data_IF_662835436277
#
_entry.id   IF_662835436277
#
_cell.length_a   1.000
_cell.length_b   1.000
_cell.length_c   1.000
_cell.angle_alpha   90.00
_cell.angle_beta   90.00
_cell.angle_gamma   90.00
#
_symmetry.space_group_name_H-M   'P 1'
#
loop_
_entity.id
_entity.type
_entity.pdbx_description
1 polymer ?
#
# COMPACT_ATOMS: atom_id res chain seq x y z
N UNK A 1 21.47 -12.60 -27.42
CA UNK A 1 22.26 -14.13 -26.08
C UNK A 1 21.46 -14.64 -26.61
N UNK A 2 22.05 -16.21 -26.49
CA UNK A 2 21.82 -17.84 -26.38
C UNK A 2 22.47 -18.08 -24.99
N UNK A 3 21.00 -18.41 -24.32
CA UNK A 3 21.10 -19.60 -22.65
C UNK A 3 20.85 -20.48 -22.80
N UNK A 4 21.37 -21.62 -21.77
CA UNK A 4 20.31 -22.69 -22.06
C UNK A 4 19.59 -22.93 -20.71
N UNK A 5 19.53 -21.87 -19.73
CA UNK A 5 18.58 -21.92 -18.79
C UNK A 5 17.87 -20.55 -19.29
N UNK A 6 16.82 -19.68 -18.49
CA UNK A 6 16.77 -18.20 -17.85
C UNK A 6 15.86 -18.36 -16.65
N UNK A 7 16.33 -17.12 -15.63
CA UNK A 7 15.83 -17.73 -14.54
C UNK A 7 15.12 -15.77 -14.38
N UNK A 8 13.08 -15.96 -14.47
CA UNK A 8 12.72 -14.77 -14.54
C UNK A 8 12.76 -14.54 -13.02
N UNK A 9 13.69 -13.40 -12.85
CA UNK A 9 13.69 -12.81 -11.11
C UNK A 9 12.86 -11.05 -11.35
N UNK A 10 11.64 -11.10 -11.77
CA UNK A 10 10.89 -9.77 -12.27
C UNK A 10 9.94 -9.02 -11.14
N UNK A 11 10.18 -9.72 -9.96
CA UNK A 11 9.34 -9.42 -8.98
C UNK A 11 7.79 -8.93 -9.10
N UNK A 12 7.31 -8.19 -8.12
CA UNK A 12 6.39 -7.88 -8.60
C UNK A 12 5.59 -6.20 -8.59
N UNK A 13 4.67 -5.92 -8.50
CA UNK A 13 3.79 -4.25 -8.63
C UNK A 13 2.86 -4.17 -7.40
N UNK A 14 3.06 -2.91 -6.98
CA UNK A 14 2.31 -2.71 -6.23
C UNK A 14 1.55 -2.16 -6.53
N UNK A 15 -0.08 -2.16 -6.27
CA UNK A 15 -0.88 -1.85 -6.59
C UNK A 15 -1.55 -0.78 -6.02
N UNK A 16 -2.49 0.43 -6.49
CA UNK A 16 -2.90 1.50 -5.58
C UNK A 16 -4.22 1.28 -5.35
N UNK A 17 -4.88 2.00 -4.18
CA UNK A 17 -6.35 1.67 -3.80
C UNK A 17 -7.26 2.90 -4.69
N UNK A 18 -8.56 2.70 -5.12
CA UNK A 18 -9.35 3.58 -5.40
C UNK A 18 -10.21 4.30 -3.95
N UNK A 19 -10.55 5.61 -4.54
CA UNK A 19 -11.46 6.53 -3.58
C UNK A 19 -11.37 7.56 -4.33
N UNK A 20 -12.36 8.24 -3.51
CA UNK A 20 -12.47 9.86 -4.54
C UNK A 20 -11.41 10.62 -4.68
N UNK A 21 -10.83 11.42 -5.59
CA UNK A 21 -10.09 12.40 -5.77
C UNK A 21 -8.79 11.52 -5.55
N UNK A 22 -8.23 9.91 -5.97
CA UNK A 22 -7.03 9.99 -5.67
C UNK A 22 -5.73 10.02 -6.56
N UNK A 23 -5.89 11.10 -7.84
CA UNK A 23 -4.95 11.21 -8.77
C UNK A 23 -4.69 12.52 -8.49
N UNK A 24 -4.92 13.25 -6.72
CA UNK A 24 -4.61 14.30 -6.53
C UNK A 24 -2.71 13.98 -6.49
N UNK A 25 -1.87 15.31 -6.58
CA UNK A 25 -0.78 15.61 -6.52
C UNK A 25 -0.50 15.18 -4.77
N UNK A 26 0.81 14.59 -4.26
CA UNK A 26 1.04 13.94 -2.92
C UNK A 26 0.47 12.76 -2.84
N UNK A 27 -0.73 12.26 -3.53
CA UNK A 27 -0.79 10.41 -3.44
C UNK A 27 0.03 9.83 -4.12
N UNK A 28 0.69 9.08 -3.84
CA UNK A 28 2.08 8.05 -3.79
C UNK A 28 1.81 6.58 -3.82
N UNK A 29 2.26 5.81 -4.23
CA UNK A 29 2.56 4.23 -3.80
C UNK A 29 3.34 4.30 -2.56
N UNK A 30 2.70 3.09 -1.84
CA UNK A 30 3.28 3.39 -0.77
C UNK A 30 5.25 3.44 -0.48
N UNK A 31 5.44 1.58 -1.62
CA UNK A 31 6.60 1.49 -1.88
C UNK A 31 7.61 3.08 -2.59
N UNK A 32 7.29 3.20 -3.21
CA UNK A 32 7.22 4.53 -4.23
C UNK A 32 8.61 5.76 -2.88
N UNK A 33 7.12 6.09 -1.89
CA UNK A 33 7.85 7.00 -0.74
C UNK A 33 8.92 6.39 0.35
N UNK A 34 8.99 4.87 0.13
CA UNK A 34 9.77 4.46 0.82
C UNK A 34 11.27 4.51 0.32
N UNK A 35 11.25 4.38 -1.25
CA UNK A 35 12.49 4.17 -2.13
C UNK A 35 12.73 5.86 -2.00
N UNK A 36 11.92 6.87 -1.98
CA UNK A 36 12.62 8.20 -2.41
C UNK A 36 13.06 8.55 -1.20
N UNK A 37 12.85 8.17 0.06
CA UNK A 37 13.51 8.18 1.35
C UNK A 37 14.73 7.36 1.23
N UNK A 38 14.48 5.94 1.19
CA UNK A 38 15.62 5.55 1.31
C UNK A 38 17.01 5.44 0.36
N UNK A 39 16.61 5.76 -1.04
CA UNK A 39 17.55 5.71 -1.88
C UNK A 39 17.73 7.43 -2.03
N UNK A 40 17.02 8.15 -1.75
CA UNK A 40 17.62 9.76 -2.37
C UNK A 40 17.57 10.67 -0.95
N UNK A 41 17.25 10.05 0.18
CA UNK A 41 17.21 11.03 1.33
C UNK A 41 16.09 11.88 1.40
N UNK A 42 14.79 11.76 0.22
CA UNK A 42 13.77 12.77 -0.23
C UNK A 42 12.31 12.36 0.84
N UNK A 43 12.18 13.35 1.70
CA UNK A 43 10.43 12.86 2.46
C UNK A 43 9.40 13.26 1.63
N UNK A 44 9.01 12.61 1.29
CA UNK A 44 7.97 12.88 0.36
C UNK A 44 6.54 14.14 1.00
N UNK A 45 6.40 14.24 1.79
CA UNK A 45 5.89 15.12 2.66
C UNK A 45 6.06 15.25 4.32
N UNK A 46 5.74 16.40 4.83
CA UNK A 46 6.04 16.49 6.23
C UNK A 46 4.77 16.11 7.17
N UNK A 47 3.32 15.30 6.85
CA UNK A 47 2.79 15.42 7.76
C UNK A 47 2.54 13.69 6.29
N UNK A 48 3.25 12.51 6.58
CA UNK A 48 2.58 11.45 5.95
C UNK A 48 1.60 10.29 6.57
N UNK A 49 0.58 10.41 5.64
CA UNK A 49 -0.61 9.16 6.52
C UNK A 49 -0.27 7.90 4.73
N UNK A 50 -0.63 6.58 5.33
CA UNK A 50 -0.49 5.61 5.14
C UNK A 50 -2.20 4.56 4.51
N UNK A 51 -2.39 4.54 3.98
CA UNK A 51 -3.75 3.83 3.41
C UNK A 51 -3.24 2.35 2.81
N UNK A 52 -3.74 1.28 3.55
CA UNK A 52 -2.95 0.12 3.01
C UNK A 52 -4.63 -1.24 3.41
N UNK A 53 -4.39 -2.15 2.79
CA UNK A 53 -4.91 -3.80 3.26
C UNK A 53 -3.90 -4.71 3.38
N UNK A 54 -2.40 -4.40 3.79
CA UNK A 54 -1.36 -5.39 3.52
C UNK A 54 -0.57 -4.90 4.52
N UNK A 55 1.06 -5.56 4.58
CA UNK A 55 1.78 -5.37 5.62
C UNK A 55 2.89 -4.28 5.26
N UNK A 56 3.07 -4.40 4.01
CA UNK A 56 4.05 -3.74 3.35
C UNK A 56 4.09 -2.31 3.74
N UNK A 57 3.08 -1.55 4.06
CA UNK A 57 3.06 -0.08 4.51
C UNK A 57 3.64 0.09 5.65
N UNK A 58 3.42 -1.29 7.06
CA UNK A 58 3.76 -0.63 8.02
C UNK A 58 5.46 -1.11 7.85
N UNK A 59 5.99 -1.84 6.94
CA UNK A 59 7.03 -1.88 6.19
C UNK A 59 7.70 -0.63 6.63
N UNK A 60 6.95 0.49 5.26
CA UNK A 60 7.28 1.48 4.77
C UNK A 60 6.95 2.80 6.67
N UNK A 61 6.09 2.59 7.06
CA UNK A 61 6.19 3.78 7.84
C UNK A 61 7.29 3.43 8.96
N UNK A 62 8.05 1.90 9.47
CA UNK A 62 9.04 2.10 9.77
C UNK A 62 9.95 2.40 9.54
N UNK A 63 10.58 2.37 8.78
CA UNK A 63 11.58 2.66 7.53
C UNK A 63 11.50 4.48 7.35
N UNK A 64 10.52 4.92 7.28
CA UNK A 64 9.98 6.51 7.19
C UNK A 64 10.56 7.03 8.72
N UNK A 65 9.90 6.18 9.86
CA UNK A 65 10.15 6.79 11.11
C UNK A 65 11.98 6.61 11.75
N UNK A 66 12.64 5.28 11.64
CA UNK A 66 13.97 5.56 11.28
C UNK A 66 14.84 6.50 10.97
N UNK A 67 14.13 7.51 9.86
CA UNK A 67 14.89 7.90 8.92
C UNK A 67 14.56 10.09 9.48
N UNK A 68 13.79 10.22 10.65
CA UNK A 68 12.98 11.07 10.95
C UNK A 68 11.94 11.69 10.49
N UNK A 69 11.10 10.79 9.55
CA UNK A 69 10.08 11.26 8.74
C UNK A 69 8.50 10.64 9.58
N UNK A 70 7.84 11.98 9.75
CA UNK A 70 6.77 11.67 10.36
C UNK A 70 5.59 10.97 9.62
N UNK A 71 5.08 9.97 10.33
CA UNK A 71 4.01 9.39 10.15
C UNK A 71 2.78 9.74 11.00
N UNK A 72 1.96 9.94 10.40
CA UNK A 72 0.79 10.63 11.35
C UNK A 72 -0.04 9.54 11.74
N UNK A 73 -0.62 8.75 10.75
CA UNK A 73 -1.22 7.66 11.00
C UNK A 73 -1.30 6.26 10.12
N UNK A 74 -1.47 5.18 10.20
CA UNK A 74 -1.69 4.35 9.03
C UNK A 74 -3.60 3.98 9.14
N UNK A 75 -4.08 3.91 8.00
CA UNK A 75 -5.59 3.74 7.79
C UNK A 75 -5.42 2.29 7.05
N UNK A 76 -5.92 1.33 8.05
CA UNK A 76 -6.23 -0.14 7.25
C UNK A 76 -7.29 -0.37 7.24
N UNK A 77 -7.56 -1.04 6.44
CA UNK A 77 -9.02 -1.76 5.61
C UNK A 77 -9.16 -2.95 6.43
N UNK A 78 -8.51 -3.47 6.80
CA UNK A 78 -8.78 -5.01 7.99
C UNK A 78 -8.88 -4.76 9.16
N UNK A 79 -9.96 -5.35 9.28
CA UNK A 79 -10.38 -5.26 11.30
C UNK A 79 -9.01 -5.70 12.09
N UNK A 80 -9.04 -7.04 12.00
CA UNK A 80 -7.81 -7.88 12.28
C UNK A 80 -6.74 -7.80 11.53
N UNK A 81 -5.35 -7.51 12.26
CA UNK A 81 -4.37 -7.43 11.68
C UNK A 81 -3.30 -8.23 11.77
N UNK A 82 -2.94 -9.12 11.76
CA UNK A 82 -1.83 -10.27 11.81
C UNK A 82 -0.55 -10.03 11.43
N UNK A 83 0.11 -8.67 11.99
CA UNK A 83 1.58 -8.46 11.71
C UNK A 83 2.05 -8.35 12.62
N UNK A 84 3.42 -9.03 12.59
CA UNK A 84 4.64 -8.57 13.54
C UNK A 84 5.17 -7.24 13.59
N UNK A 85 5.27 -6.59 13.02
CA UNK A 85 5.10 -5.01 12.16
C UNK A 85 4.06 -4.11 13.60
N UNK A 86 3.25 -4.65 13.68
CA UNK A 86 2.03 -3.89 14.07
C UNK A 86 2.42 -3.30 15.81
N UNK A 87 3.09 -4.11 16.40
CA UNK A 87 4.01 -3.67 17.47
C UNK A 87 4.78 -2.73 17.85
N UNK A 88 5.37 -3.19 16.94
CA UNK A 88 6.88 -1.65 16.41
C UNK A 88 6.04 -0.24 15.47
N UNK A 89 4.98 -0.18 15.16
CA UNK A 89 4.54 0.72 14.14
C UNK A 89 3.72 1.36 15.74
N UNK A 90 3.02 0.86 16.36
CA UNK A 90 2.20 0.60 18.15
C UNK A 90 3.21 1.97 19.14
N UNK A 91 4.40 1.00 19.57
CA UNK A 91 5.39 1.42 19.94
C UNK A 91 6.05 3.08 19.88
N UNK A 92 6.01 3.15 18.34
CA UNK A 92 6.46 4.61 18.08
C UNK A 92 5.25 5.81 18.25
N UNK A 93 4.45 5.28 18.40
CA UNK A 93 2.81 6.31 18.44
C UNK A 93 2.36 6.43 17.40
N UNK A 94 2.38 5.51 16.20
CA UNK A 94 1.36 6.05 14.98
C UNK A 94 0.06 5.52 15.58
N UNK A 95 -0.99 6.69 15.37
CA UNK A 95 -2.49 5.97 15.23
C UNK A 95 -2.61 5.13 14.24
N UNK A 96 -3.21 4.20 14.49
CA UNK A 96 -3.85 3.10 13.70
C UNK A 96 -5.22 2.86 13.50
N UNK A 97 -5.95 3.11 12.00
CA UNK A 97 -7.60 3.18 11.99
C UNK A 97 -7.87 2.12 11.83
N UNK A 98 -7.97 0.92 12.61
CA UNK A 98 -8.34 -0.85 11.89
C UNK A 98 -10.36 -0.85 11.48
N UNK A 99 -10.09 -1.12 10.42
CA UNK A 99 -11.25 -1.35 9.50
C UNK A 99 -11.99 -0.08 9.14
N UNK A 100 -10.94 0.92 8.44
CA UNK A 100 -11.14 2.04 8.11
C UNK A 100 -10.90 2.13 6.46
N UNK A 101 -11.68 2.84 5.85
CA UNK A 101 -11.34 3.41 4.11
C UNK A 101 -11.20 4.76 3.96
N UNK A 102 -10.08 5.08 3.25
CA UNK A 102 -10.09 6.62 2.68
C UNK A 102 -11.35 6.32 1.73
N UNK A 103 -12.09 7.32 1.87
CA UNK A 103 -13.50 7.87 0.92
C UNK A 103 -13.16 8.74 0.17
N UNK A 104 -12.23 10.22 0.23
CA UNK A 104 -12.17 11.46 -0.20
C UNK A 104 -10.68 11.97 0.35
N UNK A 105 -10.20 12.88 -1.06
CA UNK A 105 -9.07 13.43 -0.44
C UNK A 105 -9.55 15.07 -1.27
N UNK A 106 -9.02 15.91 -0.16
CA UNK A 106 -8.79 17.52 -0.42
C UNK A 106 -7.69 17.65 -0.69
N UNK A 107 -7.74 19.49 -1.28
CA UNK A 107 -6.52 20.11 -1.55
C UNK A 107 -6.79 20.61 -2.94
N UNK A 108 -5.80 22.07 -2.91
CA UNK A 108 -6.01 22.78 -4.22
C UNK A 108 -4.66 22.25 -5.36
N UNK A 109 -3.55 22.53 -4.68
CA UNK A 109 -2.40 21.99 -5.75
C UNK A 109 -1.88 20.44 -5.65
N UNK A 110 -1.96 20.64 -4.04
CA UNK A 110 -1.49 19.22 -3.73
C UNK A 110 -2.62 18.98 -2.28
N UNK A 111 -2.61 17.57 -1.82
CA UNK A 111 -3.42 17.30 -0.92
C UNK A 111 -3.07 17.92 0.20
N UNK A 112 -4.11 18.33 0.76
CA UNK A 112 -3.87 18.48 2.56
C UNK A 112 -4.88 17.85 3.24
N UNK A 113 -6.05 16.84 3.27
CA UNK A 113 -6.85 16.36 3.99
C UNK A 113 -7.15 15.07 3.54
N UNK A 114 -7.33 14.32 3.94
CA UNK A 114 -7.79 12.87 4.01
C UNK A 114 -9.37 12.56 4.60
N UNK A 115 -9.86 12.22 4.17
CA UNK A 115 -11.95 11.86 4.81
C UNK A 115 -11.12 10.39 4.78
N UNK A 116 -11.65 9.93 6.01
CA UNK A 116 -12.25 8.17 6.23
C UNK A 116 -13.33 7.79 6.90
N UNK A 117 -13.40 6.71 6.27
CA UNK A 117 -15.08 5.58 7.51
C UNK A 117 -14.66 4.59 7.50
N UNK A 118 -15.32 4.28 8.80
CA UNK A 118 -14.96 2.98 9.35
C UNK A 118 -16.25 1.67 7.95
N UNK A 119 -15.60 0.58 7.90
CA UNK A 119 -15.99 -0.15 6.86
C UNK A 119 -17.22 -1.19 7.93
N UNK A 120 -18.22 -1.64 7.38
CA UNK A 120 -19.49 -2.50 7.81
C UNK A 120 -18.05 -3.81 7.61
N UNK A 121 -18.87 -4.62 8.75
CA UNK A 121 -17.83 -5.93 8.78
C UNK A 121 -17.87 -6.96 7.78
N UNK A 122 -18.33 -6.89 6.66
CA UNK A 122 -18.67 -7.33 5.52
C UNK A 122 -17.63 -7.05 4.48
N UNK A 123 -17.25 -5.80 4.88
CA UNK A 123 -16.44 -4.85 3.92
C UNK A 123 -17.25 -3.84 3.02
N UNK A 124 -18.13 -4.38 2.55
CA UNK A 124 -19.27 -4.21 1.75
C UNK A 124 -19.62 -2.03 1.73
N UNK A 125 -19.87 -1.87 2.69
CA UNK A 125 -19.99 -0.60 3.05
C UNK A 125 -19.39 0.37 3.75
N UNK A 126 -19.34 1.69 3.69
CA UNK A 126 -19.30 2.41 4.78
C UNK A 126 -20.16 3.09 5.69
N UNK A 127 -19.63 2.86 7.20
CA UNK A 127 -20.31 3.47 8.40
C UNK A 127 -19.87 4.44 8.87
N UNK A 128 -20.87 4.79 9.58
CA UNK A 128 -20.63 5.95 10.80
C UNK A 128 -19.71 7.09 10.41
N UNK A 129 -19.37 8.10 11.23
CA UNK A 129 -18.99 9.40 10.68
C UNK A 129 -17.74 9.47 10.34
N UNK A 130 -17.69 10.19 9.16
CA UNK A 130 -16.60 10.91 8.60
C UNK A 130 -15.37 11.17 9.63
N UNK A 131 -14.28 10.58 9.38
CA UNK A 131 -13.44 11.36 10.21
C UNK A 131 -12.47 11.83 9.09
N UNK A 132 -11.70 12.70 9.18
CA UNK A 132 -10.82 14.10 8.47
C UNK A 132 -9.63 14.10 9.25
N UNK A 133 -8.63 13.70 8.55
CA UNK A 133 -6.62 13.79 8.86
C UNK A 133 -6.40 14.87 7.99
N UNK A 134 -5.25 16.22 8.65
CA UNK A 134 -4.28 16.75 7.61
C UNK A 134 -3.04 15.77 6.98
N UNK A 135 -3.08 16.04 6.27
CA UNK A 135 -1.82 15.62 5.38
C UNK A 135 -0.99 16.38 4.46
N UNK A 136 0.02 16.16 3.96
CA UNK A 136 0.52 16.72 2.68
C UNK A 136 1.13 15.69 1.88
N UNK A 137 1.01 14.25 2.03
CA UNK A 137 1.58 12.78 1.33
C UNK A 137 0.72 12.10 1.71
N UNK A 138 0.15 11.24 1.05
CA UNK A 138 -1.20 10.16 1.20
C UNK A 138 -0.36 8.80 0.71
N UNK A 139 0.72 8.10 1.61
CA UNK A 139 1.39 6.54 1.06
C UNK A 139 0.18 5.79 0.64
N UNK A 140 -0.12 4.98 -0.31
CA UNK A 140 -1.12 3.63 -0.72
C UNK A 140 -0.49 2.39 -1.08
N UNK A 141 -1.04 1.41 -0.54
CA UNK A 141 -0.84 0.45 -0.90
C UNK A 141 -1.70 -0.57 -0.65
N UNK A 142 -2.41 -1.35 -2.11
CA UNK A 142 -3.42 -2.25 -2.53
C UNK A 142 -3.09 -3.29 -2.51
N UNK A 143 -1.96 -3.94 -2.09
CA UNK A 143 -1.44 -5.51 -2.02
C UNK A 143 -0.11 -5.51 -3.82
N UNK A 144 0.28 -6.57 -4.12
CA UNK A 144 0.90 -6.54 -5.16
C UNK A 144 0.51 -7.67 -6.20
N UNK A 145 0.39 -7.37 -7.46
CA UNK A 145 0.75 -7.95 -8.42
C UNK A 145 1.97 -8.52 -9.32
N UNK A 146 2.26 -9.99 -9.13
CA UNK A 146 3.04 -10.24 -9.86
C UNK A 146 3.20 -10.34 -11.65
N UNK A 147 4.48 -9.91 -11.92
CA UNK A 147 5.15 -9.07 -12.84
C UNK A 147 5.72 -10.90 -13.69
N UNK A 148 4.49 -11.17 -14.20
CA UNK A 148 4.34 -12.63 -14.85
C UNK A 148 4.53 -12.71 -16.31
N UNK A 149 4.63 -11.08 -17.07
CA UNK A 149 5.09 -11.04 -18.28
C UNK A 149 5.35 -11.68 -19.00
N UNK A 150 6.66 -11.92 -18.97
CA UNK A 150 7.67 -13.03 -19.04
C UNK A 150 7.57 -13.54 -19.03
N UNK A 151 7.13 -14.50 -18.18
CA UNK A 151 6.72 -15.61 -17.92
C UNK A 151 5.98 -16.42 -18.93
N UNK A 152 4.64 -15.42 -18.94
CA UNK A 152 3.51 -16.36 -20.00
C UNK A 152 4.53 -16.12 -21.29
N UNK A 153 4.81 -14.83 -21.66
CA UNK A 153 5.83 -14.92 -23.57
C UNK A 153 6.02 -15.84 -23.74
N UNK A 154 7.24 -16.45 -22.56
CA UNK A 154 7.76 -17.81 -22.54
C UNK A 154 7.10 -19.03 -22.48
N UNK A 155 5.95 -19.04 -22.85
CA UNK A 155 4.58 -20.47 -22.95
C UNK A 155 4.21 -20.61 -21.51
N UNK A 156 4.91 -19.61 -20.55
CA UNK A 156 4.25 -20.71 -19.46
C UNK A 156 2.72 -20.37 -19.01
N UNK A 157 1.86 -21.31 -17.89
CA UNK A 157 0.36 -21.06 -17.85
C UNK A 157 0.50 -20.13 -16.40
N UNK A 158 -0.83 -19.76 -16.62
CA UNK A 158 -1.31 -18.84 -15.10
C UNK A 158 -2.07 -19.44 -14.74
N UNK A 159 -2.08 -19.37 -13.32
CA UNK A 159 -3.47 -19.60 -12.46
C UNK A 159 -3.86 -18.12 -11.73
N UNK A 160 -4.80 -18.67 -11.48
CA UNK A 160 -6.02 -17.55 -10.77
C UNK A 160 -5.39 -17.90 -9.23
N UNK A 161 -5.12 -16.90 -8.19
CA UNK A 161 -5.56 -17.30 -6.93
C UNK A 161 -6.19 -16.17 -5.95
N UNK A 162 -7.40 -16.90 -5.73
CA UNK A 162 -8.41 -15.79 -5.08
C UNK A 162 -8.00 -15.43 -3.54
N UNK A 163 -7.17 -15.69 -3.12
CA UNK A 163 -7.16 -14.98 -1.70
C UNK A 163 -6.32 -13.95 -1.77
N UNK A 164 -5.33 -13.56 -3.07
CA UNK A 164 -4.61 -12.37 -3.01
C UNK A 164 -5.09 -11.80 -4.32
N UNK A 165 -6.54 -12.21 -5.04
CA UNK A 165 -6.87 -11.98 -6.19
C UNK A 165 -5.84 -11.85 -7.40
N UNK A 166 -4.74 -12.29 -7.69
CA UNK A 166 -3.62 -12.08 -8.47
C UNK A 166 -3.28 -13.56 -9.26
N UNK A 167 -3.00 -13.13 -10.74
CA UNK A 167 -2.54 -14.04 -11.60
C UNK A 167 -1.21 -14.54 -10.93
N UNK A 168 -0.82 -15.96 -10.53
CA UNK A 168 0.61 -16.33 -10.61
C UNK A 168 1.05 -17.74 -11.58
N UNK A 169 2.24 -17.70 -11.72
CA UNK A 169 2.55 -18.83 -12.61
C UNK A 169 2.21 -20.19 -11.81
N UNK A 170 1.52 -20.93 -13.12
CA UNK A 170 1.26 -22.28 -12.88
C UNK A 170 2.27 -23.10 -12.87
N UNK A 171 2.75 -23.86 -12.38
CA UNK A 171 3.87 -25.30 -12.14
C UNK A 171 3.01 -26.67 -12.31
N UNK A 172 3.30 -27.61 -12.82
CA UNK A 172 2.52 -28.57 -12.40
C UNK A 172 4.26 -28.91 -12.19
N UNK A 173 3.94 -29.79 -11.37
CA UNK A 173 4.85 -30.87 -10.33
C UNK A 173 4.76 -31.99 -11.35
N UNK A 174 5.72 -32.27 -12.33
CA UNK A 174 5.62 -33.95 -13.37
C UNK A 174 6.29 -34.46 -12.34
#
# INVERSE_FOLDING_TARGET
IRAKKVISATGSIERPMVFDNNDRPGILLSSAIKRYCDLFGVACGEKNILFTNNDSAYETAISLIQKGVVVEAIIDNREQINSKLLYEVEKNNIKIFKGFTVTNTSGYKRINKVSLMKLSKDGQKVVGSKVSLSCDCLGISGGWTPAVHLFTQSGGKLKFREEDQVFIPYTHHS
#
